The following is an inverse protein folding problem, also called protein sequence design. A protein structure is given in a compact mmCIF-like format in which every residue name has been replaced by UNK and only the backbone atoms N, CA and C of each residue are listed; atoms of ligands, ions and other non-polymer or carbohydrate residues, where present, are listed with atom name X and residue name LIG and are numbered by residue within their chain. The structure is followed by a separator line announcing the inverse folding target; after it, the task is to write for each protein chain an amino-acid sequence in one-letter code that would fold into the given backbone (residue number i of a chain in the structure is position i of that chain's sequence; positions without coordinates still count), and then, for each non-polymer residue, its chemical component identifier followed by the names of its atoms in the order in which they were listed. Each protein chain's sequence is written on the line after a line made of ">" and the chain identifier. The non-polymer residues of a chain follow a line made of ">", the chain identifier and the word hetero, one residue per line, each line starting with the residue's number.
data_IF_378436406134
#
_entry.id   IF_378436406134
#
_cell.length_a   1.000
_cell.length_b   1.000
_cell.length_c   1.000
_cell.angle_alpha   90.00
_cell.angle_beta   90.00
_cell.angle_gamma   90.00
#
_symmetry.space_group_name_H-M   'P 1'
#
loop_
_entity.id
_entity.type
_entity.pdbx_description
1 polymer ?
#
# COMPACT_ATOMS: atom_id res chain seq x y z
N UNK A 1 -23.30 -6.91 14.85
CA UNK A 1 -21.94 -6.62 16.04
C UNK A 1 -20.79 -6.88 15.07
N UNK A 2 -20.27 -5.66 14.77
CA UNK A 2 -19.20 -4.85 13.75
C UNK A 2 -17.92 -5.76 14.55
N UNK A 3 -17.40 -6.88 14.31
CA UNK A 3 -15.78 -7.15 14.46
C UNK A 3 -15.28 -6.01 13.37
N UNK A 4 -14.35 -4.97 14.81
CA UNK A 4 -13.08 -4.28 13.81
C UNK A 4 -12.13 -5.17 13.51
N UNK A 5 -11.56 -5.26 12.32
CA UNK A 5 -10.28 -6.66 11.55
C UNK A 5 -9.25 -6.18 12.64
N UNK A 6 -9.08 -4.80 12.97
CA UNK A 6 -7.46 -4.35 13.41
C UNK A 6 -7.88 -4.93 15.12
N UNK A 7 -9.26 -4.50 15.80
CA UNK A 7 -9.10 -5.51 17.02
C UNK A 7 -8.44 -7.15 17.47
N UNK A 8 -8.46 -7.64 16.21
CA UNK A 8 -8.02 -9.08 16.42
C UNK A 8 -6.66 -9.33 16.14
N UNK A 9 -5.75 -8.54 15.31
CA UNK A 9 -4.48 -8.13 15.70
C UNK A 9 -3.93 -7.77 16.90
N UNK A 10 -4.47 -6.54 18.09
CA UNK A 10 -3.98 -6.77 18.97
C UNK A 10 -4.13 -7.80 20.40
N UNK A 11 -5.04 -8.81 19.95
CA UNK A 11 -5.48 -10.06 20.71
C UNK A 11 -4.71 -11.51 20.11
N UNK A 12 -4.38 -11.02 19.28
CA UNK A 12 -3.38 -11.96 18.78
C UNK A 12 -1.91 -11.65 19.09
N UNK A 13 -1.37 -10.69 19.43
CA UNK A 13 0.10 -10.25 19.88
C UNK A 13 0.00 -10.89 21.30
N UNK A 14 -0.67 -10.89 22.11
CA UNK A 14 -0.73 -11.61 23.46
C UNK A 14 -0.95 -12.98 23.33
N UNK A 15 -1.35 -13.83 22.45
CA UNK A 15 -1.42 -15.14 22.45
C UNK A 15 0.00 -15.93 21.94
N UNK A 16 0.90 -14.97 21.04
CA UNK A 16 1.93 -15.45 20.65
C UNK A 16 3.56 -15.64 21.25
N UNK A 17 3.26 -15.04 22.34
CA UNK A 17 4.07 -14.97 23.56
C UNK A 17 4.92 -15.91 24.16
N UNK A 18 3.88 -16.86 24.16
CA UNK A 18 3.77 -17.99 25.01
C UNK A 18 4.96 -19.42 24.26
N UNK A 19 5.18 -19.66 22.63
CA UNK A 19 5.66 -20.35 21.66
C UNK A 19 6.91 -20.09 20.73
N UNK A 20 7.86 -19.41 21.56
CA UNK A 20 9.11 -19.45 20.33
C UNK A 20 9.84 -20.34 20.52
N UNK A 21 9.66 -20.81 19.56
CA UNK A 21 10.89 -22.26 19.28
C UNK A 21 12.04 -21.47 18.67
N UNK A 22 13.31 -21.64 19.41
CA UNK A 22 14.19 -21.18 19.08
C UNK A 22 15.08 -21.79 17.68
N UNK A 23 15.15 -21.25 16.64
CA UNK A 23 15.64 -21.43 15.38
C UNK A 23 17.57 -21.83 16.05
N UNK A 24 17.91 -23.19 15.54
CA UNK A 24 19.44 -23.17 15.68
C UNK A 24 19.81 -22.35 14.99
N UNK A 25 20.56 -21.20 15.99
CA UNK A 25 21.71 -19.94 15.79
C UNK A 25 21.86 -19.33 16.77
N UNK A 26 23.39 -18.33 16.80
CA UNK A 26 23.12 -17.86 18.30
C UNK A 26 22.17 -17.07 18.54
N UNK A 27 21.33 -17.22 19.46
CA UNK A 27 20.08 -16.08 19.88
C UNK A 27 20.80 -15.21 20.63
N UNK A 28 22.12 -14.78 20.50
CA UNK A 28 22.74 -13.60 21.14
C UNK A 28 23.37 -12.46 20.13
N UNK A 29 22.84 -12.78 18.74
CA UNK A 29 23.16 -11.67 17.75
C UNK A 29 22.08 -11.08 17.26
N UNK A 30 21.07 -10.17 18.27
CA UNK A 30 20.32 -9.56 17.61
C UNK A 30 20.89 -8.60 16.58
N UNK A 31 19.74 -8.32 15.51
CA UNK A 31 19.83 -7.63 14.57
C UNK A 31 19.57 -6.32 14.72
N UNK A 32 20.50 -5.42 15.06
CA UNK A 32 20.79 -3.81 15.53
C UNK A 32 20.37 -2.98 14.05
N UNK A 33 19.14 -2.36 14.03
CA UNK A 33 19.49 -1.48 12.91
C UNK A 33 20.70 -0.32 13.41
N UNK A 34 21.11 0.06 12.22
CA UNK A 34 22.24 0.87 12.13
C UNK A 34 21.93 2.66 12.45
N UNK A 35 22.39 2.92 13.32
CA UNK A 35 22.13 4.13 13.60
C UNK A 35 22.26 5.69 12.56
N UNK A 36 21.76 6.35 12.13
CA UNK A 36 22.27 7.35 11.10
C UNK A 36 23.33 8.38 12.21
N UNK A 37 24.57 8.72 11.61
CA UNK A 37 25.48 9.74 12.50
C UNK A 37 24.61 11.54 11.94
N UNK A 38 23.99 11.48 11.10
CA UNK A 38 23.52 13.01 10.98
C UNK A 38 22.18 12.77 10.39
N UNK A 39 21.70 14.63 11.28
CA UNK A 39 20.25 14.35 11.16
C UNK A 39 20.40 15.46 9.95
N UNK A 40 19.45 14.86 8.83
CA UNK A 40 19.24 15.70 7.89
C UNK A 40 17.81 16.88 8.04
N UNK A 41 17.44 16.92 9.12
CA UNK A 41 16.09 17.83 9.55
C UNK A 41 16.78 18.77 10.79
N UNK A 42 17.68 19.38 10.64
CA UNK A 42 18.65 20.24 11.14
C UNK A 42 17.91 21.75 11.01
N UNK A 43 17.60 22.31 12.37
CA UNK A 43 16.58 23.88 12.15
C UNK A 43 15.37 22.95 12.58
N UNK A 44 15.20 22.23 12.82
CA UNK A 44 13.27 21.84 13.26
C UNK A 44 13.67 21.14 14.23
N UNK A 45 12.21 21.24 15.15
CA UNK A 45 11.83 21.02 16.38
C UNK A 45 11.75 19.36 16.36
N UNK A 46 13.16 19.04 16.32
CA UNK A 46 13.05 17.48 16.47
C UNK A 46 13.04 16.82 17.76
N UNK A 47 12.08 15.49 17.44
CA UNK A 47 11.58 14.79 18.94
C UNK A 47 12.56 14.05 19.06
N UNK A 48 12.63 13.56 20.39
CA UNK A 48 13.97 12.67 21.01
C UNK A 48 14.51 11.68 20.78
N UNK A 49 13.42 10.84 19.94
CA UNK A 49 13.56 9.62 19.61
C UNK A 49 13.93 9.29 18.42
N UNK A 50 13.70 10.70 18.05
CA UNK A 50 14.33 10.49 15.72
C UNK A 50 15.29 10.03 15.36
N UNK A 51 16.19 9.64 16.09
CA UNK A 51 17.53 8.84 15.78
C UNK A 51 17.39 7.53 15.57
N UNK A 52 15.97 6.93 16.45
CA UNK A 52 15.58 5.63 15.99
C UNK A 52 14.67 4.93 14.93
N UNK A 53 14.75 6.26 14.12
CA UNK A 53 14.17 6.06 13.00
C UNK A 53 14.92 6.52 11.94
N UNK A 54 15.75 7.39 12.16
CA UNK A 54 16.70 8.13 10.88
C UNK A 54 16.78 6.73 9.82
N UNK A 55 16.95 7.09 8.55
CA UNK A 55 17.97 5.89 7.67
C UNK A 55 19.17 6.23 8.17
N UNK A 56 19.78 5.75 7.59
CA UNK A 56 21.52 4.81 8.03
C UNK A 56 21.96 6.07 7.66
N UNK A 57 21.91 6.25 6.19
CA UNK A 57 22.91 6.97 5.22
C UNK A 57 22.32 9.16 5.71
N UNK A 58 21.74 8.87 7.03
CA UNK A 58 21.48 10.64 7.12
C UNK A 58 20.56 10.91 5.88
N UNK A 59 19.79 10.34 5.32
CA UNK A 59 18.66 11.21 4.30
C UNK A 59 17.55 11.53 4.89
N UNK A 60 16.99 12.34 4.02
CA UNK A 60 15.50 12.66 4.44
C UNK A 60 14.42 11.16 4.74
N UNK A 61 13.62 11.49 5.13
CA UNK A 61 12.71 9.89 5.05
C UNK A 61 12.43 9.90 3.72
N UNK A 62 12.16 8.20 3.54
CA UNK A 62 10.71 8.81 1.83
C UNK A 62 9.54 9.43 2.13
N UNK A 63 8.52 9.53 0.59
CA UNK A 63 7.35 10.44 0.46
C UNK A 63 6.52 9.95 1.73
N UNK A 64 6.61 8.93 1.89
CA UNK A 64 5.27 8.19 2.80
C UNK A 64 5.80 7.72 3.76
N UNK A 65 6.81 8.21 4.44
CA UNK A 65 7.54 7.30 5.73
C UNK A 65 7.63 7.98 6.81
N UNK A 66 7.39 9.10 7.45
CA UNK A 66 7.47 10.11 8.57
C UNK A 66 6.69 9.86 9.66
N UNK A 67 7.23 9.24 10.62
CA UNK A 67 6.46 8.54 11.73
C UNK A 67 5.82 9.24 12.88
N UNK A 68 6.13 11.19 12.74
CA UNK A 68 5.78 12.03 13.01
C UNK A 68 4.46 12.51 12.84
N UNK A 69 4.11 12.10 11.99
CA UNK A 69 3.22 12.63 10.54
C UNK A 69 1.98 12.34 10.99
N UNK A 70 1.29 13.79 11.14
CA UNK A 70 -0.23 13.54 11.61
C UNK A 70 -1.17 14.49 10.47
N UNK A 71 -2.44 13.43 10.46
CA UNK A 71 -3.68 13.90 9.40
C UNK A 71 -3.88 14.96 9.95
N UNK A 72 -4.38 16.03 8.38
CA UNK A 72 -4.84 17.34 8.54
C UNK A 72 -5.59 17.38 7.52
N UNK A 73 -7.20 17.51 8.31
CA UNK A 73 -8.27 17.95 6.29
C UNK A 73 -7.65 19.87 6.46
N UNK A 74 -7.82 19.10 4.80
CA UNK A 74 -7.24 20.53 4.02
C UNK A 74 -8.57 21.35 3.70
N UNK A 75 -9.87 20.81 3.71
CA UNK A 75 -10.94 21.78 3.74
C UNK A 75 -11.94 21.14 4.93
N UNK A 76 -12.07 22.15 6.06
CA UNK A 76 -13.39 21.45 7.18
C UNK A 76 -14.82 21.94 6.24
N UNK A 77 -14.99 21.95 5.17
CA UNK A 77 -16.59 22.30 4.70
C UNK A 77 -16.96 21.07 4.53
N UNK A 78 -17.54 20.82 5.54
CA UNK A 78 -18.64 19.23 5.77
C UNK A 78 -20.31 19.96 5.37
N UNK A 79 -20.33 19.25 3.80
CA UNK A 79 -21.73 19.52 3.06
C UNK A 79 -22.26 18.30 3.28
N UNK A 80 -22.20 17.60 4.28
CA UNK A 80 -23.01 16.65 4.38
C UNK A 80 -24.20 15.88 3.93
N UNK A 81 -25.04 17.37 3.99
CA UNK A 81 -26.24 17.35 3.35
C UNK A 81 -26.45 17.28 1.88
N UNK A 82 -25.41 18.32 1.39
CA UNK A 82 -24.81 17.71 -0.16
C UNK A 82 -24.47 16.69 -0.67
N UNK A 83 -23.90 16.06 0.10
CA UNK A 83 -23.29 14.66 -0.14
C UNK A 83 -24.72 13.59 -0.27
N UNK A 84 -25.69 13.68 0.45
CA UNK A 84 -26.59 12.78 0.33
C UNK A 84 -27.57 13.27 -0.90
N UNK A 85 -27.94 13.85 -0.91
CA UNK A 85 -28.71 14.78 -2.27
C UNK A 85 -27.85 14.53 -2.96
N UNK A 86 -26.72 14.53 -3.51
CA UNK A 86 -26.12 14.15 -4.85
C UNK A 86 -26.04 12.12 -4.57
N UNK A 87 -25.68 11.92 -4.07
CA UNK A 87 -25.99 10.50 -3.99
C UNK A 87 -27.60 10.00 -4.55
N UNK A 88 -29.15 10.67 -4.08
CA UNK A 88 -29.94 10.33 -4.35
C UNK A 88 -30.34 10.66 -5.59
N UNK A 89 -29.56 11.92 -6.01
CA UNK A 89 -30.27 12.42 -7.48
C UNK A 89 -29.59 11.41 -8.06
N UNK A 90 -28.54 11.08 -7.93
CA UNK A 90 -27.48 10.11 -8.96
C UNK A 90 -28.19 8.78 -9.52
N UNK A 91 -29.12 8.54 -7.81
CA UNK A 91 -29.28 7.11 -7.96
C UNK A 91 -30.34 6.78 -8.48
N UNK A 92 -31.61 7.88 -8.02
CA UNK A 92 -33.12 7.81 -9.02
C UNK A 92 -32.41 8.40 -10.58
N UNK A 93 -31.47 9.42 -11.07
CA UNK A 93 -31.67 9.18 -12.56
C UNK A 93 -30.85 8.45 -13.23
N UNK A 94 -29.96 7.21 -12.41
CA UNK A 94 -28.59 6.21 -12.73
C UNK A 94 -27.95 6.93 -13.67
N UNK A 95 -27.49 8.11 -12.78
CA UNK A 95 -26.67 8.68 -13.80
C UNK A 95 -25.11 9.44 -13.27
N UNK A 96 -24.40 8.13 -12.74
CA UNK A 96 -23.45 8.26 -12.72
C UNK A 96 -22.61 8.07 -13.94
N UNK A 97 -21.85 8.83 -14.12
CA UNK A 97 -20.69 8.60 -14.99
C UNK A 97 -19.11 7.43 -14.40
N UNK A 98 -18.83 6.83 -15.95
CA UNK A 98 -17.50 5.82 -15.68
C UNK A 98 -16.75 6.60 -14.62
N UNK A 99 -16.19 7.46 -14.75
CA UNK A 99 -15.37 8.40 -14.31
C UNK A 99 -15.31 8.64 -12.51
N UNK A 100 -16.89 8.63 -12.37
CA UNK A 100 -17.28 8.67 -10.67
C UNK A 100 -17.25 7.28 -10.48
N UNK A 101 -17.96 6.04 -10.95
CA UNK A 101 -17.40 4.78 -10.81
C UNK A 101 -15.83 4.57 -10.44
N UNK A 102 -15.76 4.72 -11.18
CA UNK A 102 -14.30 4.17 -11.53
C UNK A 102 -13.41 5.27 -10.23
N UNK A 103 -13.54 6.30 -9.90
CA UNK A 103 -13.58 6.86 -8.64
C UNK A 103 -13.50 6.46 -7.16
N UNK A 104 -15.19 6.10 -7.08
CA UNK A 104 -15.49 5.40 -6.03
C UNK A 104 -15.11 3.68 -5.89
N UNK A 105 -15.13 2.92 -6.81
CA UNK A 105 -14.14 1.51 -6.97
C UNK A 105 -12.99 2.03 -6.10
N UNK A 106 -12.16 2.58 -7.08
CA UNK A 106 -10.39 2.70 -6.44
C UNK A 106 -10.79 2.87 -5.24
N UNK A 107 -11.17 3.98 -4.60
CA UNK A 107 -11.05 4.60 -3.57
C UNK A 107 -11.73 3.68 -2.08
N UNK A 108 -12.61 2.67 -2.65
CA UNK A 108 -13.19 1.54 -1.74
C UNK A 108 -11.95 0.31 -1.69
N UNK A 109 -11.14 0.29 -2.48
CA UNK A 109 -9.96 -0.88 -2.34
C UNK A 109 -8.87 0.00 -1.86
N UNK A 110 -8.50 1.08 -2.37
CA UNK A 110 -7.40 1.67 -1.63
C UNK A 110 -7.21 2.65 -0.60
N UNK A 111 -8.42 3.15 -0.10
CA UNK A 111 -9.02 4.07 1.36
C UNK A 111 -8.52 5.35 0.99
N UNK A 112 -7.39 5.79 0.28
CA UNK A 112 -7.04 6.68 0.16
C UNK A 112 -6.18 6.97 -1.03
N UNK A 113 -5.75 8.16 -1.81
CA UNK A 113 -5.05 8.08 -2.56
C UNK A 113 -4.23 9.71 -2.91
N UNK A 114 -3.49 9.48 -3.72
CA UNK A 114 -2.91 10.93 -4.15
C UNK A 114 -3.51 11.48 -4.88
N UNK A 115 -3.48 12.66 -5.32
CA UNK A 115 -4.00 13.16 -6.65
C UNK A 115 -3.12 12.03 -8.39
N UNK A 116 -2.28 11.86 -8.41
CA UNK A 116 -1.80 11.64 -9.33
C UNK A 116 -1.99 10.15 -9.19
N UNK A 117 -2.33 9.10 -8.22
CA UNK A 117 -2.65 7.68 -8.19
C UNK A 117 -4.03 7.31 -8.64
N UNK A 118 -5.32 8.89 -8.07
CA UNK A 118 -6.03 8.94 -8.79
C UNK A 118 -6.63 8.84 -10.27
N UNK A 119 -5.22 9.65 -10.88
CA UNK A 119 -5.05 10.31 -12.06
C UNK A 119 -4.68 9.19 -12.65
N UNK A 120 -3.91 8.05 -12.22
CA UNK A 120 -3.35 7.21 -13.11
C UNK A 120 -4.21 5.79 -13.13
N UNK A 121 -5.26 5.66 -12.20
CA UNK A 121 -6.26 4.65 -12.16
C UNK A 121 -7.45 5.15 -12.65
N UNK A 122 -8.03 6.57 -12.55
CA UNK A 122 -9.27 7.04 -13.02
C UNK A 122 -9.62 7.95 -14.59
N UNK A 123 -8.29 7.98 -14.91
CA UNK A 123 -8.59 8.68 -16.02
C UNK A 123 -7.23 8.18 -17.11
N UNK A 124 -7.60 6.94 -17.44
CA UNK A 124 -6.42 6.37 -18.90
C UNK A 124 -6.87 7.05 -19.93
N UNK A 125 -7.54 7.95 -20.29
CA UNK A 125 -7.36 8.79 -21.52
C UNK A 125 -6.40 10.28 -21.35
N UNK A 126 -5.62 10.01 -20.03
CA UNK A 126 -4.82 11.29 -19.50
C UNK A 126 -5.33 12.79 -19.68
N UNK A 127 -6.44 13.17 -19.46
CA UNK A 127 -7.11 14.66 -19.67
C UNK A 127 -6.32 15.41 -19.38
N UNK A 128 -6.49 17.12 -19.89
CA UNK A 128 -6.06 17.73 -19.21
C UNK A 128 -5.99 17.92 -17.89
N UNK A 129 -5.09 19.16 -17.19
CA UNK A 129 -4.86 18.94 -15.95
C UNK A 129 -6.13 19.90 -15.22
N UNK A 130 -6.65 20.28 -15.76
CA UNK A 130 -8.01 21.25 -15.50
C UNK A 130 -9.51 20.42 -15.56
N UNK A 131 -9.48 19.45 -16.48
CA UNK A 131 -10.41 18.54 -16.72
C UNK A 131 -10.38 18.11 -14.98
N UNK A 132 -8.62 17.15 -14.62
CA UNK A 132 -8.88 16.60 -13.61
C UNK A 132 -9.27 17.37 -11.95
N UNK A 133 -8.69 18.71 -12.50
CA UNK A 133 -9.06 19.31 -11.23
C UNK A 133 -10.25 19.86 -10.98
N UNK A 134 -10.82 20.00 -12.11
CA UNK A 134 -12.31 20.21 -12.10
C UNK A 134 -13.38 19.30 -11.47
N UNK A 135 -13.19 18.14 -11.87
CA UNK A 135 -13.24 16.78 -11.50
C UNK A 135 -13.58 16.16 -9.76
N UNK A 136 -12.29 17.01 -9.45
CA UNK A 136 -11.79 16.47 -7.74
C UNK A 136 -12.42 17.32 -6.83
N UNK A 137 -12.38 18.58 -8.03
CA UNK A 137 -12.82 19.94 -6.78
C UNK A 137 -14.67 20.03 -6.76
N UNK A 138 -15.72 19.32 -8.12
CA UNK A 138 -16.56 19.18 -8.12
C UNK A 138 -17.08 18.01 -6.72
N UNK A 139 -16.55 16.42 -6.73
CA UNK A 139 -17.08 15.92 -5.97
C UNK A 139 -16.53 15.98 -4.41
N UNK A 140 -15.60 16.79 -4.57
CA UNK A 140 -15.34 17.59 -2.68
C UNK A 140 -16.54 18.75 -2.48
N UNK A 141 -16.81 19.61 -3.69
CA UNK A 141 -17.78 20.60 -2.89
C UNK A 141 -19.19 19.86 -3.05
N UNK A 142 -19.45 18.75 -3.78
CA UNK A 142 -20.77 17.46 -3.45
C UNK A 142 -20.74 16.84 -2.42
N UNK A 143 -19.45 16.57 -1.61
CA UNK A 143 -19.18 16.11 -0.19
C UNK A 143 -19.53 14.98 -0.65
N UNK A 144 -18.63 14.31 -1.82
CA UNK A 144 -18.40 12.89 -2.04
C UNK A 144 -16.93 12.42 -1.69
N UNK A 145 -15.88 13.73 -1.65
CA UNK A 145 -14.51 13.70 -1.42
C UNK A 145 -14.43 14.53 0.13
N UNK A 146 -12.77 13.57 0.79
CA UNK A 146 -12.48 14.68 1.50
C UNK A 146 -10.65 14.87 1.02
N UNK A 147 -10.55 16.12 1.07
CA UNK A 147 -9.09 16.43 0.87
C UNK A 147 -8.49 16.48 2.20
N UNK A 148 -7.37 15.96 2.01
CA UNK A 148 -6.39 15.49 3.07
C UNK A 148 -4.93 15.72 3.05
N UNK A 149 -4.05 16.06 4.00
CA UNK A 149 -2.60 16.14 3.91
C UNK A 149 -1.73 15.60 4.81
N UNK A 150 -1.16 16.25 5.61
CA UNK A 150 -0.43 15.87 6.94
C UNK A 150 0.48 17.46 7.18
N UNK A 151 0.88 17.07 8.97
CA UNK A 151 1.62 18.17 9.03
C UNK A 151 2.64 16.64 10.17
N UNK A 152 3.86 17.47 9.99
CA UNK A 152 5.11 17.41 11.02
C UNK A 152 5.90 18.19 11.82
N UNK A 153 6.41 17.89 12.46
CA UNK A 153 7.45 18.45 13.19
C UNK A 153 8.75 18.58 12.01
N UNK A 154 9.24 17.81 11.17
CA UNK A 154 10.11 17.85 10.78
C UNK A 154 9.90 18.52 9.19
N UNK A 155 10.74 19.46 9.03
CA UNK A 155 11.22 19.86 7.63
C UNK A 155 12.15 19.46 6.71
N UNK A 156 11.46 19.18 5.90
CA UNK A 156 12.39 18.57 4.66
C UNK A 156 12.44 19.11 3.19
N UNK A 157 11.60 20.25 3.67
CA UNK A 157 12.01 21.32 1.78
C UNK A 157 10.37 21.02 0.93
N UNK A 158 10.26 19.31 1.40
CA UNK A 158 9.38 19.14 0.36
C UNK A 158 7.97 19.53 0.50
N UNK A 159 6.98 19.81 -0.89
CA UNK A 159 5.30 20.19 -0.65
C UNK A 159 4.68 18.44 -0.50
N UNK A 160 3.94 18.12 0.54
CA UNK A 160 3.12 17.28 0.63
C UNK A 160 2.04 17.41 -0.15
N UNK A 161 1.60 16.07 -0.87
CA UNK A 161 0.45 16.26 -1.80
C UNK A 161 -0.78 15.89 -1.03
N UNK A 162 -1.43 16.47 -1.67
CA UNK A 162 -3.17 16.53 -1.54
C UNK A 162 -3.38 15.01 -1.83
N UNK A 163 -3.94 14.31 -0.42
CA UNK A 163 -4.72 12.95 -0.68
C UNK A 163 -6.11 13.52 -0.60
N UNK A 164 -7.08 12.08 -1.42
CA UNK A 164 -8.24 12.22 -1.43
C UNK A 164 -8.75 10.80 -0.62
N UNK A 165 -9.57 11.01 0.44
CA UNK A 165 -10.84 9.86 0.85
C UNK A 165 -12.03 9.96 0.61
N UNK A 166 -13.02 8.97 0.12
CA UNK A 166 -14.28 8.96 0.80
C UNK A 166 -15.03 9.75 1.92
N UNK A 167 -15.82 10.42 2.05
CA UNK A 167 -16.39 10.95 2.67
C UNK A 167 -17.35 9.56 3.67
N UNK A 168 -18.17 10.05 4.28
CA UNK A 168 -19.43 9.23 4.83
C UNK A 168 -20.90 8.69 3.68
N UNK A 169 -20.92 10.19 2.58
CA UNK A 169 -21.85 9.87 1.54
C UNK A 169 -21.07 9.04 0.47
N UNK A 170 -19.96 9.33 -0.27
CA UNK A 170 -19.23 8.79 -0.87
C UNK A 170 -18.66 7.37 -0.25
N UNK A 171 -18.86 6.13 0.60
CA UNK A 171 -18.56 5.16 1.25
C UNK A 171 -20.40 4.66 0.96
N UNK A 172 -21.27 5.46 1.48
CA UNK A 172 -22.48 5.19 1.23
C UNK A 172 -23.17 4.44 -0.23
N UNK A 173 -22.68 5.79 -1.26
CA UNK A 173 -22.63 5.54 -2.61
C UNK A 173 -22.28 4.52 -3.54
N UNK A 174 -20.89 4.21 -2.68
CA UNK A 174 -19.66 3.26 -2.93
C UNK A 174 -20.66 1.86 -2.65
N UNK A 175 -20.96 1.52 -1.61
CA UNK A 175 -21.63 0.60 -0.86
C UNK A 175 -23.00 -0.03 -1.83
N UNK A 176 -23.56 0.98 -2.15
CA UNK A 176 -25.31 0.83 -3.14
C UNK A 176 -24.65 0.53 -4.10
N UNK A 177 -23.63 0.96 -5.10
CA UNK A 177 -23.49 0.91 -6.76
C UNK A 177 -22.54 -0.31 -6.57
N UNK A 178 -21.92 -0.81 -5.33
CA UNK A 178 -20.84 -2.55 -5.27
C UNK A 178 -21.78 -3.13 -4.71
N UNK A 179 -22.63 -3.11 -3.75
CA UNK A 179 -23.43 -4.03 -3.28
C UNK A 179 -21.98 -4.66 -1.85
N UNK A 180 -20.98 -3.94 -1.79
CA UNK A 180 -20.28 -4.14 -0.37
C UNK A 180 -20.53 -3.63 0.74
N UNK A 181 -20.32 -4.09 1.69
CA UNK A 181 -20.02 -3.51 2.92
C UNK A 181 -18.60 -3.22 2.95
N UNK A 182 -18.31 -1.88 3.26
CA UNK A 182 -17.32 -1.13 3.53
C UNK A 182 -16.73 -0.67 5.40
N UNK A 183 -15.18 -1.14 4.83
CA UNK A 183 -14.90 -0.81 6.86
C UNK A 183 -15.43 0.51 7.36
N UNK A 184 -15.19 1.10 8.42
CA UNK A 184 -15.82 2.09 8.92
C UNK A 184 -14.27 2.97 8.70
N UNK A 185 -12.83 2.89 8.77
CA UNK A 185 -11.89 2.90 8.69
C UNK A 185 -11.43 3.89 7.14
N UNK A 186 -12.30 3.63 6.09
CA UNK A 186 -12.45 4.38 4.65
C UNK A 186 -13.04 5.25 5.04
N UNK A 187 -14.10 5.51 5.99
CA UNK A 187 -14.73 6.88 6.14
C UNK A 187 -13.95 8.38 6.02
N UNK A 188 -13.50 9.31 5.91
CA UNK A 188 -12.95 10.56 6.01
C UNK A 188 -13.90 11.66 6.01
N UNK A 189 -14.38 11.55 7.68
CA UNK A 189 -15.39 12.78 7.46
C UNK A 189 -14.43 14.13 7.67
N UNK A 190 -14.52 15.28 7.20
CA UNK A 190 -13.95 16.45 7.42
C UNK A 190 -13.39 17.03 9.16
N UNK A 191 -12.83 17.24 9.88
CA UNK A 191 -12.33 17.51 11.49
C UNK A 191 -11.39 18.50 11.13
N UNK A 192 -11.34 19.47 11.93
CA UNK A 192 -10.71 20.14 12.64
C UNK A 192 -9.71 19.14 13.82
N UNK A 193 -8.46 19.56 13.37
CA UNK A 193 -7.60 18.63 14.35
C UNK A 193 -6.72 19.88 14.94
N UNK A 194 -6.30 20.18 16.66
CA UNK A 194 -5.28 21.14 17.11
C UNK A 194 -4.09 20.72 16.29
N UNK A 195 -2.75 21.42 15.72
CA UNK A 195 -1.72 21.58 15.34
C UNK A 195 -1.09 20.15 15.92
N UNK A 196 -0.71 19.14 14.73
CA UNK A 196 -0.34 17.68 15.43
C UNK A 196 -0.79 16.93 16.45
N UNK A 197 -2.31 17.04 16.70
CA UNK A 197 -3.45 16.15 17.56
C UNK A 197 -4.11 14.84 16.61
N UNK A 198 -4.13 15.26 14.83
CA UNK A 198 -4.58 14.34 13.94
C UNK A 198 -4.28 13.20 14.35
N UNK A 199 -4.91 11.77 13.60
CA UNK A 199 -4.08 10.56 13.50
C UNK A 199 -3.17 10.30 12.68
N UNK A 200 -2.29 9.30 13.24
CA UNK A 200 -1.19 9.43 13.11
C UNK A 200 -1.19 8.74 11.37
N UNK A 201 -0.18 9.43 10.51
CA UNK A 201 -0.07 8.70 9.27
C UNK A 201 0.33 7.63 9.17
N UNK A 202 1.10 7.09 9.61
CA UNK A 202 1.38 5.88 9.44
C UNK A 202 0.89 4.55 8.47
N UNK A 203 0.06 4.33 9.28
CA UNK A 203 -1.05 3.03 8.25
C UNK A 203 -1.50 3.81 7.20
N UNK A 204 -2.21 5.09 7.13
CA UNK A 204 -1.54 5.65 5.81
C UNK A 204 -0.65 6.04 4.85
N UNK A 205 0.40 6.00 5.42
CA UNK A 205 1.57 5.89 4.29
C UNK A 205 2.02 4.79 3.77
N UNK A 206 1.52 3.56 4.65
CA UNK A 206 1.38 2.13 3.84
C UNK A 206 0.65 2.17 3.13
N UNK A 207 -0.98 2.45 2.68
CA UNK A 207 -1.99 2.66 1.66
C UNK A 207 -1.27 3.00 0.50
N UNK A 208 -0.61 3.86 0.72
CA UNK A 208 -0.24 5.21 -0.69
C UNK A 208 1.06 4.82 -1.19
N UNK A 209 1.91 3.82 -0.59
CA UNK A 209 3.19 3.10 -1.12
C UNK A 209 2.76 1.88 -1.32
N UNK A 210 1.37 1.34 -0.99
CA UNK A 210 0.92 -0.25 -2.00
C UNK A 210 0.28 0.85 -3.48
N UNK A 211 -0.52 1.80 -3.00
CA UNK A 211 -1.57 2.69 -4.58
C UNK A 211 -0.40 2.56 -5.58
N UNK A 212 1.24 2.85 -5.26
CA UNK A 212 1.85 3.52 -6.16
C UNK A 212 2.60 2.08 -6.87
N UNK A 213 2.76 1.16 -6.12
CA UNK A 213 3.17 -0.33 -7.07
C UNK A 213 1.72 -0.68 -7.47
N UNK A 214 -0.06 -0.58 -7.06
CA UNK A 214 -0.66 -1.11 -8.35
C UNK A 214 -0.59 0.03 -9.18
N UNK A 215 -0.41 1.07 -9.30
CA UNK A 215 -0.98 2.05 -10.14
C UNK A 215 0.16 2.05 -11.06
N UNK A 216 1.50 1.48 -11.08
CA UNK A 216 2.75 1.24 -12.04
C UNK A 216 2.72 -0.38 -12.51
N UNK A 217 1.77 -1.17 -11.88
CA UNK A 217 1.75 -2.43 -12.57
C UNK A 217 0.22 -2.37 -13.71
N UNK A 218 -0.39 -1.66 -12.83
CA UNK A 218 -1.66 -1.02 -14.41
C UNK A 218 -1.38 -0.54 -15.89
N UNK A 219 -0.25 0.97 -15.02
CA UNK A 219 0.07 1.39 -16.22
C UNK A 219 1.14 0.57 -17.07
N UNK A 220 1.63 -0.32 -16.45
CA UNK A 220 2.52 -1.03 -17.45
C UNK A 220 1.50 -2.17 -18.16
N UNK A 221 0.37 -2.37 -18.22
CA UNK A 221 -0.55 -3.21 -18.46
C UNK A 221 -0.61 -4.90 -17.80
N UNK A 222 0.17 -5.29 -16.51
CA UNK A 222 0.32 -6.41 -16.35
C UNK A 222 -0.35 -7.18 -15.30
N UNK A 223 -0.91 -6.10 -14.71
CA UNK A 223 -2.35 -6.31 -13.50
C UNK A 223 -3.17 -7.28 -13.89
N UNK A 224 -3.22 -8.74 -13.33
CA UNK A 224 -4.64 -8.96 -13.60
C UNK A 224 -5.66 -8.97 -12.21
N UNK A 225 -4.61 -9.33 -11.21
CA UNK A 225 -5.72 -9.27 -9.71
C UNK A 225 -5.30 -8.49 -8.72
N UNK A 226 -6.05 -7.58 -7.60
CA UNK A 226 -4.99 -7.12 -7.00
C UNK A 226 -5.73 -7.17 -5.80
N UNK A 227 -5.46 -7.31 -4.51
CA UNK A 227 -6.21 -7.69 -3.24
C UNK A 227 -5.35 -6.99 -1.94
N UNK A 228 -6.38 -5.91 -1.73
CA UNK A 228 -5.80 -5.52 -0.07
C UNK A 228 -5.68 -6.54 1.04
N UNK A 229 -4.66 -6.53 1.76
CA UNK A 229 -5.14 -7.56 3.21
C UNK A 229 -5.98 -9.29 2.75
N UNK A 230 -5.74 -9.58 1.88
CA UNK A 230 -7.07 -10.93 1.29
C UNK A 230 -6.53 -12.03 2.57
N UNK A 231 -7.56 -12.56 2.60
CA UNK A 231 -7.70 -13.62 3.82
C UNK A 231 -7.61 -14.64 3.07
N UNK A 232 -6.16 -15.41 3.24
CA UNK A 232 -5.38 -16.17 3.00
C UNK A 232 -5.64 -17.73 3.88
N UNK A 233 -6.74 -18.70 3.64
CA UNK A 233 -6.82 -19.78 4.31
C UNK A 233 -6.06 -20.88 4.24
N UNK A 234 -5.63 -21.61 5.51
CA UNK A 234 -4.98 -22.98 5.26
C UNK A 234 -5.83 -23.68 5.91
N UNK A 235 -5.68 -25.17 5.23
CA UNK A 235 -6.24 -26.51 5.26
C UNK A 235 -6.45 -26.70 7.26
N UNK A 236 -5.44 -26.09 8.01
CA UNK A 236 -5.93 -26.16 9.62
C UNK A 236 -6.83 -25.22 9.78
N UNK A 237 -7.31 -24.48 9.45
CA UNK A 237 -8.40 -23.62 9.84
C UNK A 237 -7.57 -22.21 10.24
N UNK A 238 -6.13 -22.25 10.48
CA UNK A 238 -5.77 -20.93 10.19
C UNK A 238 -5.39 -20.20 9.35
N UNK A 239 -4.66 -19.04 9.58
CA UNK A 239 -5.32 -17.70 8.19
C UNK A 239 -4.11 -16.60 8.46
N UNK A 240 -3.62 -16.50 7.27
CA UNK A 240 -2.87 -14.94 7.19
C UNK A 240 -3.05 -14.01 5.93
N UNK A 241 -3.07 -12.70 6.25
CA UNK A 241 -3.46 -11.38 5.62
C UNK A 241 -1.95 -10.89 4.82
N UNK A 242 -1.27 -10.97 4.08
CA UNK A 242 -0.66 -10.45 3.80
C UNK A 242 -1.00 -8.75 3.20
N UNK A 243 0.21 -7.64 3.24
CA UNK A 243 -0.44 -6.50 2.87
C UNK A 243 -1.43 -6.35 1.78
N UNK A 244 -0.93 -6.86 0.55
CA UNK A 244 -1.51 -6.97 -0.76
C UNK A 244 -0.98 -8.12 -0.89
N UNK A 245 -1.83 -8.70 -2.36
CA UNK A 245 -1.69 -9.50 -3.04
C UNK A 245 -1.20 -8.84 -4.49
N UNK A 246 -0.61 -9.79 -5.67
CA UNK A 246 -0.49 -9.30 -7.24
C UNK A 246 -0.41 -10.06 -7.99
N UNK A 247 -1.59 -10.46 -8.57
CA UNK A 247 -1.17 -11.51 -9.73
C UNK A 247 -0.89 -10.82 -11.15
N UNK A 248 0.00 -10.87 -11.71
CA UNK A 248 0.52 -10.57 -12.45
C UNK A 248 0.92 -11.55 -13.70
N UNK A 249 0.41 -11.19 -15.24
CA UNK A 249 0.58 -11.69 -16.33
C UNK A 249 2.05 -11.62 -16.80
N UNK A 250 2.77 -12.31 -17.11
CA UNK A 250 4.15 -12.66 -17.94
C UNK A 250 3.93 -13.38 -19.54
N UNK A 251 3.27 -14.33 -19.95
CA UNK A 251 2.76 -14.60 -21.44
C UNK A 251 1.86 -15.72 -20.92
N UNK A 252 1.17 -15.12 -22.20
CA UNK A 252 -0.36 -16.39 -22.09
C UNK A 252 0.04 -17.72 -21.85
N UNK A 253 0.82 -18.43 -22.48
CA UNK A 253 0.93 -19.83 -21.80
C UNK A 253 1.65 -20.31 -20.39
N UNK A 254 1.93 -19.40 -19.57
CA UNK A 254 2.55 -19.76 -18.10
C UNK A 254 1.41 -18.98 -17.22
N UNK A 255 1.49 -19.60 -15.82
CA UNK A 255 0.53 -19.63 -15.16
C UNK A 255 0.84 -18.02 -14.63
N UNK A 256 -0.47 -16.85 -13.84
CA UNK A 256 -0.10 -15.76 -13.20
C UNK A 256 1.30 -16.19 -12.11
N UNK A 257 1.85 -14.83 -12.26
CA UNK A 257 2.26 -14.89 -11.22
C UNK A 257 2.49 -14.40 -9.76
N UNK A 258 1.78 -14.80 -9.07
CA UNK A 258 1.53 -14.21 -7.49
C UNK A 258 2.70 -13.53 -7.18
N UNK A 259 2.36 -12.53 -6.27
CA UNK A 259 3.50 -11.87 -5.40
C UNK A 259 2.87 -11.37 -3.90
N UNK A 260 3.21 -11.22 -2.77
CA UNK A 260 2.55 -10.95 -1.88
C UNK A 260 3.63 -9.30 -1.46
N UNK A 261 2.75 -8.59 -1.42
CA UNK A 261 3.59 -7.14 -0.74
C UNK A 261 3.52 -7.15 0.52
N UNK A 262 4.01 -6.19 1.22
CA UNK A 262 4.27 -5.32 2.42
C UNK A 262 5.45 -4.42 2.22
N UNK A 263 4.81 -3.32 3.16
CA UNK A 263 5.35 -2.00 3.21
C UNK A 263 6.15 -1.62 5.00
N UNK A 264 6.90 -1.78 5.08
CA UNK A 264 7.81 -2.01 6.13
C UNK A 264 7.86 0.33 6.50
N UNK A 265 7.27 0.68 7.69
CA UNK A 265 7.43 1.75 7.81
C UNK A 265 7.95 2.24 9.39
N UNK A 266 9.15 3.00 9.47
CA UNK A 266 9.60 3.17 10.61
C UNK A 266 7.87 4.08 11.84
N UNK A 267 8.05 3.30 13.08
CA UNK A 267 7.21 3.92 13.77
C UNK A 267 7.30 3.36 15.27
N UNK A 268 6.64 3.74 16.51
CA UNK A 268 6.93 3.01 17.65
C UNK A 268 7.00 1.78 17.65
N UNK A 269 7.83 0.77 18.26
CA UNK A 269 7.80 -0.53 17.90
C UNK A 269 8.17 -1.21 16.92
N UNK A 270 8.44 -1.02 16.13
CA UNK A 270 8.47 -1.03 14.33
C UNK A 270 9.23 -2.33 14.07
N UNK A 271 10.48 -2.34 14.98
CA UNK A 271 11.21 -3.74 15.24
C UNK A 271 10.61 -4.84 15.24
N UNK A 272 10.13 -4.86 16.51
CA UNK A 272 9.42 -5.88 16.66
C UNK A 272 8.11 -6.13 16.10
N UNK A 273 7.20 -5.69 15.44
CA UNK A 273 6.24 -5.29 14.90
C UNK A 273 6.57 -6.10 13.30
N UNK A 274 7.82 -5.65 13.03
CA UNK A 274 8.40 -6.37 11.29
C UNK A 274 8.88 -7.61 11.54
N UNK A 275 9.40 -7.89 12.76
CA UNK A 275 9.94 -9.48 13.05
C UNK A 275 8.81 -10.38 13.24
N UNK A 276 7.64 -9.99 13.98
CA UNK A 276 6.45 -11.15 14.17
C UNK A 276 5.68 -10.85 12.93
N UNK A 277 6.15 -9.66 12.15
CA UNK A 277 5.56 -9.73 10.42
C UNK A 277 5.94 -10.82 9.93
N UNK A 278 7.51 -10.61 9.76
CA UNK A 278 8.14 -11.91 9.04
C UNK A 278 8.37 -13.62 9.30
N UNK A 279 7.82 -13.72 11.00
CA UNK A 279 7.76 -14.81 11.14
C UNK A 279 6.16 -15.24 10.46
N UNK A 280 5.58 -14.74 10.73
CA UNK A 280 4.04 -14.90 10.37
C UNK A 280 4.26 -15.54 8.77
N UNK A 281 4.76 -14.68 8.00
CA UNK A 281 5.30 -14.78 6.65
C UNK A 281 6.02 -16.36 6.02
N UNK A 282 7.03 -16.33 6.86
CA UNK A 282 7.52 -17.52 6.94
C UNK A 282 6.66 -18.72 7.04
N UNK A 283 5.87 -18.51 7.91
CA UNK A 283 4.93 -19.65 8.41
C UNK A 283 4.30 -20.02 7.08
N UNK A 284 3.63 -18.84 6.28
CA UNK A 284 2.49 -18.50 5.79
C UNK A 284 2.55 -19.17 4.65
N UNK A 285 4.02 -18.87 4.08
CA UNK A 285 5.02 -19.22 2.89
C UNK A 285 5.25 -20.69 3.18
N UNK A 286 5.42 -21.21 3.94
CA UNK A 286 5.65 -23.08 4.13
C UNK A 286 4.64 -23.50 4.00
N UNK A 287 3.48 -23.24 5.03
CA UNK A 287 1.92 -23.99 4.84
C UNK A 287 1.34 -23.55 3.20
N UNK A 288 1.85 -23.00 2.56
CA UNK A 288 1.33 -22.45 1.42
C UNK A 288 1.35 -23.59 -0.12
N UNK A 289 0.03 -24.54 -0.46
CA UNK A 289 0.58 -25.02 -1.39
C UNK A 289 1.51 -24.24 -1.92
N UNK A 290 2.13 -25.29 -3.51
CA UNK A 290 2.69 -24.72 -5.03
C UNK A 290 2.08 -23.67 -5.62
N UNK A 291 0.77 -23.71 -5.84
CA UNK A 291 0.23 -23.05 -6.85
C UNK A 291 -0.69 -21.66 -5.74
N UNK A 292 -1.17 -21.82 -4.54
CA UNK A 292 -1.11 -20.80 -3.71
C UNK A 292 -0.07 -19.93 -3.41
N UNK A 293 0.99 -20.11 -3.33
CA UNK A 293 2.58 -19.55 -2.90
C UNK A 293 3.21 -18.31 -3.41
N UNK A 294 3.13 -17.33 -3.28
CA UNK A 294 4.04 -16.20 -3.90
C UNK A 294 5.29 -16.60 -4.55
N UNK A 295 5.75 -15.91 -5.87
CA UNK A 295 6.85 -16.43 -6.75
C UNK A 295 7.92 -15.60 -5.50
N UNK A 296 7.61 -14.59 -4.98
CA UNK A 296 8.20 -13.90 -4.29
C UNK A 296 7.44 -12.68 -3.49
N UNK A 297 7.85 -12.20 -2.41
CA UNK A 297 7.88 -10.99 -1.01
C UNK A 297 8.20 -9.81 -2.01
N UNK A 298 7.45 -8.84 -2.40
CA UNK A 298 7.76 -7.89 -2.51
C UNK A 298 7.82 -6.84 -1.01
N UNK A 299 8.97 -6.22 -0.24
CA UNK A 299 8.94 -5.74 0.54
C UNK A 299 9.32 -4.39 0.63
N UNK A 300 8.73 -2.95 0.63
CA UNK A 300 8.72 -1.70 0.37
C UNK A 300 9.21 -0.90 1.36
N UNK A 301 10.39 -0.91 1.67
CA UNK A 301 11.54 0.10 1.96
C UNK A 301 11.05 1.57 2.43
N UNK A 302 11.11 2.14 3.35
CA UNK A 302 10.98 4.15 3.23
C UNK A 302 12.85 4.25 2.94
N UNK A 303 13.80 3.46 2.71
CA UNK A 303 14.86 4.23 1.62
C UNK A 303 15.72 3.08 1.34
N UNK A 304 16.94 3.05 0.68
CA UNK A 304 17.58 2.34 0.46
C UNK A 304 18.58 1.79 1.15
N UNK A 305 19.24 2.57 1.84
CA UNK A 305 20.19 2.22 2.92
C UNK A 305 19.37 1.29 4.10
N UNK A 306 17.79 0.97 4.43
CA UNK A 306 17.30 0.23 5.16
C UNK A 306 17.18 -1.03 4.53
N UNK A 307 17.15 -1.29 3.50
CA UNK A 307 17.53 -2.56 3.22
C UNK A 307 18.42 -3.46 3.68
N UNK A 308 19.87 -3.59 3.73
CA UNK A 308 20.85 -4.37 4.47
C UNK A 308 19.75 -4.86 5.55
N UNK A 309 19.68 -3.74 6.74
CA UNK A 309 19.01 -4.45 7.90
C UNK A 309 17.63 -5.38 7.90
N UNK A 310 16.32 -5.03 6.65
CA UNK A 310 15.39 -5.73 6.52
C UNK A 310 16.19 -7.18 6.01
N UNK A 311 17.12 -6.67 5.25
CA UNK A 311 17.18 -8.57 4.57
C UNK A 311 18.10 -9.01 5.62
N UNK A 312 18.93 -8.81 6.87
CA UNK A 312 19.26 -9.72 7.49
C UNK A 312 18.27 -9.78 8.90
N UNK A 313 17.60 -9.15 8.72
CA UNK A 313 16.26 -9.49 9.73
C UNK A 313 15.38 -10.81 8.96
N UNK A 314 15.18 -10.30 7.92
CA UNK A 314 14.58 -10.80 6.78
C UNK A 314 14.95 -12.76 7.09
N UNK A 315 16.63 -13.04 6.86
CA UNK A 315 17.19 -14.02 6.65
C UNK A 315 17.07 -15.24 7.96
N UNK A 316 17.12 -14.34 9.12
CA UNK A 316 16.70 -14.78 10.18
C UNK A 316 15.56 -15.21 10.09
N UNK A 317 14.40 -14.45 9.99
CA UNK A 317 13.37 -14.73 10.30
C UNK A 317 12.25 -15.05 9.32
N UNK A 318 12.65 -15.19 8.51
CA UNK A 318 11.90 -15.46 6.78
C UNK A 318 13.38 -16.07 6.18
N UNK A 319 13.63 -17.23 6.26
CA UNK A 319 14.83 -17.65 5.50
C UNK A 319 14.57 -18.30 4.04
N UNK A 320 13.21 -19.22 4.03
CA UNK A 320 13.01 -19.47 2.96
C UNK A 320 12.06 -18.76 2.16
N UNK A 321 11.64 -17.38 2.52
CA UNK A 321 10.86 -16.57 1.46
C UNK A 321 11.57 -15.78 0.62
N UNK A 322 11.51 -16.18 -0.85
CA UNK A 322 12.15 -15.65 -1.91
C UNK A 322 11.70 -13.41 -1.60
N UNK A 323 12.76 -12.71 -1.79
CA UNK A 323 12.58 -11.23 -1.37
C UNK A 323 12.70 -10.56 -2.55
N UNK A 324 11.72 -9.82 -2.75
CA UNK A 324 12.42 -8.25 -3.37
C UNK A 324 12.25 -7.03 -2.55
N UNK A 325 13.13 -6.59 -2.41
CA UNK A 325 13.12 -5.02 -1.79
C UNK A 325 12.65 -3.42 -3.13
N UNK A 326 12.19 -2.86 -2.74
CA UNK A 326 12.02 -1.15 -3.58
C UNK A 326 11.78 -0.74 -2.42
N UNK A 327 11.51 0.38 -2.94
CA UNK A 327 11.11 1.89 -1.93
C UNK A 327 10.39 2.91 -2.57
N UNK A 328 9.97 3.89 -2.11
CA UNK A 328 8.95 5.24 -2.47
C UNK A 328 9.91 5.99 -3.32
N UNK A 329 11.25 6.39 -3.81
CA UNK A 329 11.57 7.13 -4.52
C UNK A 329 11.58 6.11 -5.89
N UNK A 330 11.92 5.02 -5.57
CA UNK A 330 12.03 3.82 -6.62
C UNK A 330 10.95 3.32 -7.58
N UNK A 331 9.68 3.26 -6.93
CA UNK A 331 8.35 3.21 -6.90
C UNK A 331 7.32 4.69 -7.45
N UNK A 332 7.97 5.83 -7.32
CA UNK A 332 7.59 7.66 -7.99
C UNK A 332 8.16 7.26 -9.29
N UNK A 333 9.60 6.79 -9.48
CA UNK A 333 9.93 7.32 -10.34
C UNK A 333 9.47 6.15 -11.55
N UNK A 334 8.48 4.97 -11.31
CA UNK A 334 8.00 4.20 -12.04
C UNK A 334 9.24 2.69 -12.47
N UNK A 335 8.19 1.75 -12.85
CA UNK A 335 8.94 0.11 -12.92
C UNK A 335 9.43 0.14 -14.22
N UNK A 336 10.76 0.15 -13.31
CA UNK A 336 11.72 0.02 -14.47
C UNK A 336 12.90 -0.69 -14.07
N UNK A 337 14.37 -1.15 -14.60
CA UNK A 337 15.21 -1.64 -14.50
C UNK A 337 16.09 -1.35 -12.91
N UNK A 338 16.05 -0.47 -11.94
CA UNK A 338 16.47 0.20 -11.28
C UNK A 338 15.36 0.00 -10.00
N UNK A 339 14.01 -0.48 -10.23
CA UNK A 339 13.19 -0.68 -9.14
C UNK A 339 13.15 -1.48 -8.19
N UNK A 340 13.52 -2.88 -8.51
CA UNK A 340 13.28 -4.11 -7.61
C UNK A 340 15.32 -3.97 -6.98
N UNK A 341 15.22 -4.39 -5.96
CA UNK A 341 16.67 -4.76 -5.40
C UNK A 341 16.93 -5.85 -4.89
N UNK A 342 17.89 -6.70 -4.63
CA UNK A 342 17.97 -7.98 -3.93
C UNK A 342 19.64 -7.25 -3.25
N UNK A 343 19.83 -7.83 -1.83
CA UNK A 343 20.90 -7.82 -1.04
C UNK A 343 21.26 -8.87 -1.21
N UNK A 344 22.77 -9.06 -1.21
CA UNK A 344 23.49 -10.46 -0.92
C UNK A 344 24.43 -10.10 0.25
N UNK A 345 23.84 -10.96 1.22
CA UNK A 345 24.22 -11.14 2.57
C UNK A 345 25.54 -11.29 2.58
N UNK A 346 26.37 -12.40 2.43
CA UNK A 346 27.45 -12.61 1.73
C UNK A 346 28.82 -11.77 1.38
N UNK A 347 28.27 -10.92 0.46
CA UNK A 347 28.91 -9.97 -0.25
C UNK A 347 28.68 -8.28 0.72
N UNK A 348 27.83 -7.95 0.97
CA UNK A 348 26.62 -7.23 2.30
C UNK A 348 26.73 -6.36 0.72
N UNK A 349 26.44 -6.19 0.14
CA UNK A 349 25.95 -5.39 -1.19
C UNK A 349 24.87 -5.73 -1.65
N UNK A 350 24.20 -4.67 -1.83
CA UNK A 350 22.57 -3.84 -2.45
C UNK A 350 22.89 -4.03 -3.97
N UNK A 351 22.14 -4.61 -4.85
CA UNK A 351 22.30 -5.03 -6.14
C UNK A 351 20.86 -4.76 -6.94
N UNK A 352 20.79 -4.79 -8.64
CA UNK A 352 19.70 -4.09 -8.60
C UNK A 352 19.11 -5.44 -9.03
N UNK A 353 18.04 -6.05 -9.39
CA UNK A 353 17.38 -7.31 -9.46
C UNK A 353 16.31 -7.09 -10.58
N UNK A 354 16.53 -7.25 -11.91
CA UNK A 354 15.91 -7.09 -12.94
C UNK A 354 15.03 -8.70 -12.94
N UNK A 355 13.48 -7.78 -13.30
CA UNK A 355 12.47 -8.75 -13.40
C UNK A 355 11.83 -7.99 -14.85
N UNK A 356 12.13 -8.62 -15.91
CA UNK A 356 12.08 -8.03 -17.48
C UNK A 356 10.44 -7.95 -17.65
N UNK A 357 9.37 -8.55 -17.10
CA UNK A 357 7.95 -8.80 -17.25
C UNK A 357 7.35 -7.68 -16.25
N UNK A 358 8.28 -6.77 -14.67
CA UNK A 358 7.57 -6.05 -14.34
C UNK A 358 8.70 -4.70 -14.83
N UNK A 359 8.37 -4.37 -16.04
CA UNK A 359 9.34 -3.41 -16.73
C UNK A 359 8.42 -3.13 -17.96
N UNK A 360 8.43 -1.62 -17.98
CA UNK A 360 8.10 -0.88 -19.37
C UNK A 360 8.35 -1.01 -20.62
N UNK A 361 7.71 -2.00 -21.52
CA UNK A 361 8.39 -1.97 -22.90
C UNK A 361 8.57 -3.95 -22.99
N UNK A 362 8.33 -4.53 -22.05
CA UNK A 362 8.48 -5.66 -21.90
C UNK A 362 7.22 -6.42 -23.10
N UNK A 363 7.80 -7.30 -24.40
CA UNK A 363 7.26 -7.71 -25.25
C UNK A 363 6.17 -9.03 -25.09
N UNK A 364 5.79 -9.57 -23.90
CA UNK A 364 5.28 -10.36 -23.41
C UNK A 364 3.52 -9.77 -23.29
N UNK A 365 2.57 -10.99 -22.93
CA UNK A 365 1.22 -10.49 -23.30
C UNK A 365 0.44 -9.46 -21.89
N UNK A 366 -0.10 -8.97 -22.33
CA UNK A 366 -0.99 -7.75 -21.61
C UNK A 366 -1.99 -8.39 -20.58
N UNK A 367 -2.51 -7.33 -19.86
CA UNK A 367 -3.78 -7.91 -19.22
C UNK A 367 -4.73 -7.56 -19.74
N UNK A 368 -4.67 -6.87 -20.75
CA UNK A 368 -5.69 -6.27 -21.47
C UNK A 368 -5.93 -7.09 -22.20
N UNK A 369 -5.16 -8.19 -22.87
CA UNK A 369 -4.69 -9.11 -24.23
C UNK A 369 -5.09 -10.42 -23.40
N UNK A 370 -4.98 -10.59 -22.11
CA UNK A 370 -5.37 -11.86 -20.99
C UNK A 370 -6.51 -11.85 -21.01
N UNK A 371 -7.68 -10.53 -20.68
CA UNK A 371 -8.91 -10.74 -20.16
C UNK A 371 -9.47 -10.74 -21.39
N UNK A 372 -9.40 -9.74 -22.55
CA UNK A 372 -9.86 -10.41 -23.98
C UNK A 372 -9.86 -12.00 -24.44
N UNK A 373 -9.10 -12.62 -24.48
CA UNK A 373 -8.86 -13.94 -24.68
C UNK A 373 -9.70 -14.80 -23.58
N UNK A 374 -9.95 -14.36 -22.26
CA UNK A 374 -11.10 -15.23 -21.38
C UNK A 374 -12.02 -14.71 -21.37
N UNK A 375 -12.32 -13.74 -21.89
CA UNK A 375 -13.94 -13.36 -22.51
C UNK A 375 -14.07 -14.41 -23.67
N UNK A 376 -12.99 -14.26 -24.97
CA UNK A 376 -13.66 -15.37 -25.96
C UNK A 376 -13.80 -16.35 -26.10
N UNK A 377 -13.30 -17.13 -25.22
CA UNK A 377 -13.44 -18.87 -24.24
C UNK A 377 -14.32 -19.07 -23.77
N UNK A 378 -14.92 -18.20 -23.07
CA UNK A 378 -16.85 -18.18 -22.27
C UNK A 378 -17.41 -18.30 -23.30
N UNK A 379 -17.37 -17.40 -24.37
CA UNK A 379 -18.65 -17.21 -25.58
C UNK A 379 -18.56 -18.69 -26.24
N UNK A 380 -17.33 -19.02 -26.49
CA UNK A 380 -17.08 -20.28 -27.30
C UNK A 380 -17.92 -21.38 -26.64
N UNK A 381 -17.78 -21.15 -25.59
CA UNK A 381 -18.18 -22.80 -24.40
C UNK A 381 -19.97 -22.38 -24.63
N UNK A 382 -20.69 -22.02 -24.34
CA UNK A 382 -22.17 -21.57 -23.95
C UNK A 382 -22.71 -22.30 -25.78
N UNK A 383 -21.99 -22.42 -26.35
CA UNK A 383 -22.87 -22.86 -27.94
C UNK A 383 -22.06 -24.18 -28.44
#
# INVERSE_FOLDING_TARGET
>A
MSTNPFKDLDNYERASESKLHTLPGNPYLEVVPQRAETNPYEGSCCPADLYDYLLPDGNHFGMFSDPYATLKYVDNRTSSSNGRYWLDMKTMDNSFTDREIALLHFLIEHRLATRQQIVRAVFPDEPSKDIIKAFLKRNRNRGVLSALSWVTPLNDGRKKPILYGLTRAGITAASELFHRNIPNGFTFTPASFPNGTGPNMSPFFVDLVMNELYCELVRIDRLISWQRAPHISFPDGSYFFPGATAEVIKDGDEPLRLFWVEAVRPSKEWLNRTKTRFERMEWAYTKSSETSRPIRVIIIADGDSRIPFLAELAARYMPTVPILFTTDERLLNGLNINTFLQYNLADKELKGASIPFLQEGYSGMTATAYHEQMSNNIEDEDF
#
